data_IF_805382372346
#
_entry.id   IF_805382372346
#
_cell.length_a   1.000
_cell.length_b   1.000
_cell.length_c   1.000
_cell.angle_alpha   90.00
_cell.angle_beta   90.00
_cell.angle_gamma   90.00
#
_symmetry.space_group_name_H-M   'P 1'
#
loop_
_entity.id
_entity.type
_entity.pdbx_description
1 polymer ?
#
# COMPACT_ATOMS: atom_id res chain seq x y z
N UNK A 1 -10.91 16.92 11.23
CA UNK A 1 -10.80 15.87 10.21
C UNK A 1 -11.66 15.40 8.97
N UNK A 2 -11.89 15.81 8.18
CA UNK A 2 -12.77 15.44 6.99
C UNK A 2 -12.39 13.52 7.21
N UNK A 3 -13.73 13.07 6.99
CA UNK A 3 -14.06 11.69 7.21
C UNK A 3 -13.00 11.20 6.42
N UNK A 4 -12.51 11.14 5.05
CA UNK A 4 -11.72 10.78 3.59
C UNK A 4 -9.98 11.26 4.33
N UNK A 5 -9.75 12.12 5.02
CA UNK A 5 -8.63 12.04 5.84
C UNK A 5 -8.14 11.67 6.99
N UNK A 6 -9.42 10.64 7.34
CA UNK A 6 -9.01 10.11 8.56
C UNK A 6 -9.12 8.91 8.10
N UNK A 7 -9.53 8.48 7.51
CA UNK A 7 -9.30 6.92 6.70
C UNK A 7 -8.41 6.93 5.88
N UNK A 8 -7.90 8.00 4.81
CA UNK A 8 -6.73 8.16 4.38
C UNK A 8 -5.19 7.59 5.42
N UNK A 9 -5.51 8.12 6.84
CA UNK A 9 -4.39 7.50 7.40
C UNK A 9 -3.84 6.80 7.85
N UNK A 10 -5.59 5.56 8.21
CA UNK A 10 -5.57 4.05 8.37
C UNK A 10 -5.23 3.31 7.61
N UNK A 11 -5.38 3.57 6.59
CA UNK A 11 -5.36 3.19 4.71
C UNK A 11 -3.37 2.92 5.42
N UNK A 12 -3.21 4.25 4.72
CA UNK A 12 -1.76 4.45 5.06
C UNK A 12 -0.95 3.62 6.07
N UNK A 13 -1.13 3.98 6.90
CA UNK A 13 -0.59 2.58 8.59
C UNK A 13 -0.43 1.16 7.77
N UNK A 14 -1.96 0.75 7.54
CA UNK A 14 -2.10 -0.98 6.79
C UNK A 14 -1.01 -0.58 5.51
N UNK A 15 -0.68 -0.36 4.78
CA UNK A 15 -0.10 -0.22 3.31
C UNK A 15 1.51 -0.43 4.13
N UNK A 16 1.91 0.46 4.89
CA UNK A 16 3.06 0.26 5.26
C UNK A 16 3.48 -0.82 6.10
N UNK A 17 2.50 -1.47 6.85
CA UNK A 17 2.71 -3.21 7.54
C UNK A 17 2.65 -3.97 6.25
N UNK A 18 1.79 -4.12 5.18
CA UNK A 18 1.75 -4.42 3.85
C UNK A 18 3.12 -4.49 3.56
N UNK A 19 3.27 -3.21 3.14
CA UNK A 19 4.84 -3.57 1.88
C UNK A 19 5.46 -3.89 2.97
N UNK A 20 6.20 -3.63 4.73
CA UNK A 20 6.95 -4.28 5.16
C UNK A 20 6.88 -5.89 4.91
N UNK A 21 5.52 -6.23 5.51
CA UNK A 21 5.55 -7.75 5.30
C UNK A 21 6.11 -8.07 3.53
N UNK A 22 5.43 -7.66 2.65
CA UNK A 22 5.79 -8.28 1.20
C UNK A 22 7.36 -7.91 0.86
N UNK A 23 8.10 -6.70 1.52
CA UNK A 23 9.06 -6.81 1.54
C UNK A 23 10.23 -7.48 2.38
N UNK A 24 9.44 -8.49 3.62
CA UNK A 24 10.30 -9.14 3.88
C UNK A 24 9.71 -10.51 3.36
N UNK A 25 8.73 -11.02 2.59
CA UNK A 25 8.61 -11.88 2.31
C UNK A 25 9.53 -11.96 0.90
N UNK A 26 9.87 -11.19 0.18
CA UNK A 26 10.76 -11.12 -0.92
C UNK A 26 12.42 -12.20 -0.83
N UNK A 27 12.97 -11.73 0.27
CA UNK A 27 13.74 -12.50 1.12
C UNK A 27 13.97 -14.13 0.68
N UNK A 28 12.71 -14.59 1.09
CA UNK A 28 12.21 -16.08 1.03
C UNK A 28 11.85 -16.24 -0.57
N UNK A 29 11.20 -15.69 -1.58
CA UNK A 29 10.74 -16.20 -2.63
C UNK A 29 11.72 -16.06 -3.47
N UNK A 30 11.73 -17.36 -4.55
CA UNK A 30 12.44 -17.64 -5.59
C UNK A 30 12.11 -17.24 -6.75
N UNK A 31 12.85 -16.32 -6.97
CA UNK A 31 12.56 -15.98 -8.77
C UNK A 31 11.64 -16.84 -10.09
N UNK A 32 10.95 -16.65 -10.49
CA UNK A 32 10.37 -17.77 -11.65
C UNK A 32 9.07 -18.82 -10.77
N UNK A 33 9.06 -18.41 -9.30
CA UNK A 33 8.17 -19.49 -8.93
C UNK A 33 6.60 -18.61 -9.03
N UNK A 34 5.73 -19.61 -8.81
CA UNK A 34 3.75 -18.89 -8.52
C UNK A 34 4.27 -17.98 -7.24
N UNK A 35 4.59 -18.00 -6.32
CA UNK A 35 4.60 -17.26 -4.83
C UNK A 35 5.34 -15.56 -5.38
N UNK A 36 6.59 -15.67 -5.95
CA UNK A 36 7.14 -14.41 -6.37
C UNK A 36 6.34 -13.72 -7.43
N UNK A 37 5.58 -14.18 -8.41
CA UNK A 37 4.94 -13.82 -9.27
C UNK A 37 3.48 -12.84 -8.56
N UNK A 38 2.94 -13.67 -7.72
CA UNK A 38 1.35 -13.37 -6.77
C UNK A 38 2.35 -12.00 -5.44
N UNK A 39 3.74 -12.40 -4.82
CA UNK A 39 3.84 -10.96 -4.33
C UNK A 39 4.41 -9.73 -4.94
N UNK A 40 4.56 -9.61 -6.01
CA UNK A 40 4.64 -8.75 -7.58
C UNK A 40 3.66 -7.92 -7.79
N UNK A 41 2.28 -8.92 -8.00
CA UNK A 41 0.90 -8.30 -8.09
C UNK A 41 0.51 -8.24 -7.00
N UNK A 42 0.88 -8.34 -5.99
CA UNK A 42 0.18 -8.08 -4.60
C UNK A 42 0.85 -6.30 -4.54
N UNK A 43 2.15 -6.24 -5.13
CA UNK A 43 2.43 -4.85 -4.17
C UNK A 43 2.36 -3.46 -5.14
N UNK A 44 1.54 -4.03 -6.44
CA UNK A 44 1.51 -3.03 -7.56
C UNK A 44 0.01 -2.21 -6.81
N UNK A 45 -1.09 -2.92 -6.31
CA UNK A 45 -2.35 -2.27 -5.37
C UNK A 45 -2.07 -1.90 -4.48
N UNK A 46 -0.99 -2.22 -3.30
CA UNK A 46 -0.93 -1.66 -2.69
C UNK A 46 0.20 -0.44 -2.48
N UNK A 47 1.12 -0.33 -3.43
CA UNK A 47 1.94 0.51 -3.64
C UNK A 47 1.02 1.84 -4.29
N UNK A 48 0.03 1.36 -4.84
CA UNK A 48 -0.83 2.52 -5.37
C UNK A 48 -1.65 3.02 -4.37
N UNK A 49 -2.37 2.18 -3.39
CA UNK A 49 -2.89 2.54 -2.20
C UNK A 49 -2.33 3.44 -1.43
N UNK A 50 -1.15 3.08 -1.45
CA UNK A 50 -0.19 3.75 -0.17
C UNK A 50 0.27 5.18 -1.08
N UNK A 51 0.14 5.28 -2.08
CA UNK A 51 0.61 6.70 -2.57
C UNK A 51 -0.45 7.68 -2.62
N UNK A 52 -1.58 6.97 -2.85
CA UNK A 52 -3.70 7.75 -3.27
C UNK A 52 -3.47 7.84 -1.88
N UNK A 53 -3.16 7.20 -0.58
CA UNK A 53 -3.60 7.69 0.68
C UNK A 53 -2.61 8.99 1.24
N UNK A 54 -1.23 8.79 0.76
CA UNK A 54 -0.07 10.24 0.95
C UNK A 54 -0.94 11.08 0.31
N UNK A 55 -0.90 11.18 -0.69
CA UNK A 55 -1.83 12.35 -1.40
C UNK A 55 -2.63 12.88 -0.86
N UNK A 56 -3.99 12.15 -0.51
CA UNK A 56 -5.39 12.52 -0.15
C UNK A 56 -4.89 13.47 1.58
N UNK A 57 -3.34 12.78 1.92
CA UNK A 57 -3.54 13.73 3.52
C UNK A 57 -2.62 14.94 2.81
N UNK A 58 -1.54 14.26 2.20
CA UNK A 58 -0.43 15.90 1.92
C UNK A 58 -1.40 16.98 1.24
N UNK A 59 -2.37 16.59 0.54
CA UNK A 59 -3.06 17.83 -0.25
C UNK A 59 -4.42 18.06 0.44
N UNK A 60 -4.83 17.53 1.38
CA UNK A 60 -6.43 18.03 2.23
C UNK A 60 -7.65 17.59 1.14
N UNK A 61 -7.36 16.51 0.18
CA UNK A 61 -8.02 16.78 -1.28
C UNK A 61 -9.44 15.67 -0.72
N UNK A 62 -10.77 16.88 -0.84
CA UNK A 62 -12.02 16.43 -0.42
C UNK A 62 -12.65 16.08 -1.77
N UNK A 63 -13.22 15.28 -2.01
CA UNK A 63 -13.98 15.06 -3.16
C UNK A 63 -15.74 15.09 -2.53
N UNK A 64 -16.46 16.27 -2.99
CA UNK A 64 -17.20 16.96 -3.02
C UNK A 64 -17.69 17.86 -2.17
#
# INVERSE_FOLDING_TARGET
>A
MGLLRSAAKVILGVDILFLLLLAFSFYYLDPGTAPYVTAQLTLVPVALSFVAAAIVIRTGWEPF
#
